data_IF_303930864455
#
_entry.id   IF_303930864455
#
_cell.length_a   1.000
_cell.length_b   1.000
_cell.length_c   1.000
_cell.angle_alpha   90.00
_cell.angle_beta   90.00
_cell.angle_gamma   90.00
#
_symmetry.space_group_name_H-M   'P 1'
#
loop_
_entity.id
_entity.type
_entity.pdbx_description
1 polymer ?
#
# COMPACT_ATOMS: atom_id res chain seq x y z
N UNK A 1 -0.78 54.70 23.29
CA UNK A 1 -0.77 55.77 22.26
C UNK A 1 0.73 55.18 21.87
N UNK A 2 0.93 53.62 20.15
CA UNK A 2 2.07 53.93 19.82
C UNK A 2 1.59 52.65 18.91
N UNK A 3 0.38 53.25 17.89
CA UNK A 3 0.65 52.22 16.09
C UNK A 3 1.16 53.41 15.77
N UNK A 4 1.48 52.92 14.20
CA UNK A 4 2.24 53.41 13.25
C UNK A 4 3.44 53.64 12.91
N UNK A 5 4.12 52.22 12.42
CA UNK A 5 5.57 52.95 11.79
C UNK A 5 5.92 52.08 10.99
N UNK A 6 5.35 50.78 10.84
CA UNK A 6 5.26 49.28 10.16
C UNK A 6 5.51 49.22 8.79
N UNK A 7 4.37 50.24 8.27
CA UNK A 7 3.90 50.04 6.47
C UNK A 7 4.88 51.05 5.79
N UNK A 8 6.06 51.88 6.10
CA UNK A 8 6.50 52.45 5.25
C UNK A 8 8.15 52.02 4.67
N UNK A 9 8.32 51.27 5.72
CA UNK A 9 9.94 50.43 5.10
C UNK A 9 9.56 49.05 4.34
N UNK A 10 8.57 49.17 3.92
CA UNK A 10 8.18 47.46 2.98
C UNK A 10 8.15 48.39 1.78
N UNK A 11 7.63 49.57 1.39
CA UNK A 11 7.61 50.14 0.21
C UNK A 11 8.96 50.93 -0.34
N UNK A 12 9.88 50.61 0.22
CA UNK A 12 11.08 51.20 -0.28
C UNK A 12 12.28 50.45 -0.98
N UNK A 13 12.16 48.84 -0.05
CA UNK A 13 12.94 47.89 -0.55
C UNK A 13 12.41 47.52 -1.74
N UNK A 14 11.13 47.49 -2.14
CA UNK A 14 10.31 46.84 -3.55
C UNK A 14 10.38 47.95 -4.78
N UNK A 15 11.14 49.10 -4.23
CA UNK A 15 11.73 50.00 -5.32
C UNK A 15 13.10 49.78 -6.12
N UNK A 16 13.34 49.67 -5.06
CA UNK A 16 15.42 49.64 -4.92
C UNK A 16 15.54 48.25 -5.95
N UNK A 17 14.53 47.11 -6.04
CA UNK A 17 14.87 45.83 -6.47
C UNK A 17 14.76 45.53 -7.77
N UNK A 18 13.73 46.93 -8.34
CA UNK A 18 13.34 46.97 -10.04
C UNK A 18 14.72 47.46 -10.67
N UNK A 19 15.74 47.33 -10.55
CA UNK A 19 16.47 48.26 -11.66
C UNK A 19 17.92 47.62 -11.42
N UNK A 20 17.78 45.89 -10.56
CA UNK A 20 19.21 45.13 -10.95
C UNK A 20 18.91 43.99 -12.08
N UNK A 21 19.77 43.42 -12.82
CA UNK A 21 19.54 42.81 -13.11
C UNK A 21 19.82 41.06 -12.13
N UNK A 22 19.45 41.34 -11.19
CA UNK A 22 19.52 40.17 -10.18
C UNK A 22 17.62 40.20 -10.48
N UNK A 23 16.81 41.02 -10.35
CA UNK A 23 15.31 41.03 -10.25
C UNK A 23 14.62 40.62 -11.84
N UNK A 24 16.03 40.60 -13.12
CA UNK A 24 15.18 40.24 -14.50
C UNK A 24 15.34 38.54 -13.83
N UNK A 25 16.77 38.01 -13.36
CA UNK A 25 17.04 36.43 -13.43
C UNK A 25 16.05 36.06 -12.15
N UNK A 26 15.41 36.52 -11.44
CA UNK A 26 14.55 36.23 -10.44
C UNK A 26 12.92 36.59 -11.40
N UNK A 27 12.83 37.32 -12.02
CA UNK A 27 11.48 37.14 -13.03
C UNK A 27 11.67 35.81 -13.80
N UNK A 28 12.68 35.94 -14.73
CA UNK A 28 12.95 34.70 -15.47
C UNK A 28 12.86 33.52 -15.07
N UNK A 29 13.91 33.27 -13.63
CA UNK A 29 13.40 31.76 -12.57
C UNK A 29 11.64 31.91 -12.11
N UNK A 30 10.92 32.65 -12.23
CA UNK A 30 9.68 32.40 -11.54
C UNK A 30 8.98 32.35 -12.88
N UNK A 31 8.95 32.58 -14.19
CA UNK A 31 8.44 32.51 -15.45
C UNK A 31 8.99 31.30 -15.81
N UNK A 32 9.93 30.56 -15.83
CA UNK A 32 10.57 29.40 -15.83
C UNK A 32 9.88 28.12 -15.08
N UNK A 33 9.74 28.55 -13.86
CA UNK A 33 8.83 27.34 -12.97
C UNK A 33 7.18 27.44 -13.11
N UNK A 34 6.46 28.96 -13.51
CA UNK A 34 5.76 28.81 -13.91
C UNK A 34 5.37 28.11 -15.00
N UNK A 35 6.38 28.01 -16.51
CA UNK A 35 6.08 27.83 -17.44
C UNK A 35 6.36 26.03 -17.52
N UNK A 36 7.06 25.66 -16.37
CA UNK A 36 7.50 24.22 -16.12
C UNK A 36 6.30 23.26 -15.41
N UNK A 37 5.71 24.10 -14.74
CA UNK A 37 4.27 23.68 -14.01
C UNK A 37 3.49 23.04 -15.07
N UNK A 38 3.46 23.77 -16.34
CA UNK A 38 2.62 23.64 -17.64
C UNK A 38 3.16 22.89 -18.86
N UNK A 39 4.15 22.54 -18.62
CA UNK A 39 4.38 21.84 -20.04
C UNK A 39 3.81 20.47 -19.84
N UNK A 40 2.64 20.21 -20.86
CA UNK A 40 2.13 19.03 -20.97
C UNK A 40 2.75 17.74 -20.34
N UNK A 41 2.85 16.94 -19.39
CA UNK A 41 3.46 15.76 -19.33
C UNK A 41 2.97 14.85 -20.58
N UNK A 42 2.95 13.98 -21.06
CA UNK A 42 2.82 13.23 -21.92
C UNK A 42 2.14 12.40 -21.30
N UNK A 43 0.21 12.42 -21.22
CA UNK A 43 -0.05 11.66 -20.44
C UNK A 43 0.08 10.53 -20.19
N UNK A 44 0.17 9.38 -19.38
CA UNK A 44 0.05 7.65 -19.77
C UNK A 44 -0.81 7.55 -20.43
N UNK A 45 -0.67 6.61 -21.69
CA UNK A 45 -1.95 6.05 -22.04
C UNK A 45 -1.41 4.38 -21.95
N UNK A 46 -2.00 3.30 -22.34
CA UNK A 46 -1.88 1.78 -22.84
C UNK A 46 -0.95 1.63 -23.79
N UNK A 47 -1.69 2.20 -24.85
CA UNK A 47 -1.74 2.28 -26.19
C UNK A 47 -0.07 2.73 -26.35
N UNK A 48 0.30 3.90 -26.05
CA UNK A 48 2.27 4.09 -25.66
C UNK A 48 2.91 3.48 -24.77
N UNK A 49 2.37 3.00 -24.05
CA UNK A 49 3.34 2.25 -23.00
C UNK A 49 2.88 0.41 -22.75
N UNK A 50 2.45 -0.42 -23.58
CA UNK A 50 1.81 -1.75 -23.55
C UNK A 50 2.70 -2.66 -22.77
N UNK A 51 3.74 -2.25 -22.47
CA UNK A 51 4.44 -3.24 -20.91
C UNK A 51 4.38 -2.69 -20.08
N UNK A 52 3.59 -1.35 -19.72
CA UNK A 52 2.76 -1.19 -18.42
C UNK A 52 1.68 -0.98 -18.05
N UNK A 53 0.99 -1.89 -19.46
CA UNK A 53 -0.70 -2.21 -19.26
C UNK A 53 -1.04 -3.11 -17.79
N UNK A 54 -2.17 -3.00 -16.78
CA UNK A 54 -2.21 -3.73 -15.95
C UNK A 54 -2.62 -5.01 -16.69
N UNK A 55 -1.83 -6.48 -15.66
CA UNK A 55 -2.11 -7.56 -16.41
C UNK A 55 -3.35 -8.21 -15.43
N UNK A 56 -4.53 -8.68 -16.02
CA UNK A 56 -5.59 -9.21 -15.18
C UNK A 56 -5.46 -10.72 -14.99
N UNK A 57 -5.11 -11.09 -15.63
CA UNK A 57 -4.81 -12.96 -15.71
C UNK A 57 -4.69 -13.14 -14.93
N UNK A 58 -4.91 -14.25 -14.27
CA UNK A 58 -4.40 -15.50 -12.89
C UNK A 58 -3.07 -16.15 -13.57
N UNK A 59 -2.02 -15.29 -12.88
CA UNK A 59 -0.14 -16.03 -13.25
C UNK A 59 -0.23 -17.14 -13.17
N UNK A 60 -0.58 -17.49 -11.90
CA UNK A 60 -0.38 -19.62 -11.44
C UNK A 60 -1.33 -20.09 -12.30
N UNK A 61 -0.75 -21.28 -12.37
CA UNK A 61 -1.68 -22.76 -13.46
C UNK A 61 -2.90 -22.52 -12.63
N UNK A 62 -3.84 -23.26 -13.26
CA UNK A 62 -5.10 -23.78 -12.29
C UNK A 62 -4.73 -24.73 -11.59
N UNK A 63 -5.43 -25.16 -10.09
CA UNK A 63 -5.39 -25.73 -9.15
C UNK A 63 -4.19 -26.20 -8.48
N UNK A 64 -3.30 -24.58 -8.61
CA UNK A 64 -1.93 -24.41 -7.46
C UNK A 64 -2.37 -24.79 -6.11
N UNK A 65 -3.56 -24.70 -5.65
CA UNK A 65 -3.64 -24.53 -4.29
C UNK A 65 -4.99 -25.37 -4.13
N UNK A 66 -4.97 -26.53 -4.86
CA UNK A 66 -6.09 -27.35 -4.67
C UNK A 66 -5.53 -28.32 -3.60
N UNK A 67 -6.40 -28.83 -2.40
CA UNK A 67 -6.49 -29.16 -0.98
C UNK A 67 -5.58 -28.03 0.18
N UNK A 68 -5.68 -26.56 -0.50
CA UNK A 68 -5.04 -25.85 -0.06
C UNK A 68 -6.23 -25.05 1.05
N UNK A 69 -6.17 -24.58 2.08
CA UNK A 69 -6.74 -23.47 3.23
C UNK A 69 -6.65 -21.97 3.54
N UNK A 70 -7.25 -20.96 2.97
CA UNK A 70 -6.43 -19.86 3.85
C UNK A 70 -7.61 -19.20 4.21
N UNK A 71 -6.93 -18.62 5.22
CA UNK A 71 -7.62 -17.49 6.24
C UNK A 71 -7.27 -15.73 5.86
N UNK A 72 -8.49 -15.01 5.31
CA UNK A 72 -7.75 -13.91 5.12
C UNK A 72 -9.09 -12.41 5.90
N UNK A 73 -7.74 -11.80 6.68
CA UNK A 73 -8.95 -10.14 7.49
C UNK A 73 -9.15 -9.42 6.10
N UNK A 74 -10.10 -8.88 6.38
CA UNK A 74 -10.42 -7.88 5.23
C UNK A 74 -11.13 -8.61 4.59
N UNK A 75 -11.67 -9.48 3.84
CA UNK A 75 -11.93 -10.32 2.51
C UNK A 75 -12.81 -9.92 2.11
N UNK A 76 -13.93 -8.92 2.70
CA UNK A 76 -15.18 -8.63 2.22
C UNK A 76 -15.33 -7.76 1.02
N UNK A 77 -14.26 -7.01 1.11
CA UNK A 77 -13.70 -5.52 0.02
C UNK A 77 -12.51 -5.66 -0.44
N UNK A 78 -12.27 -5.03 -1.56
CA UNK A 78 -11.03 -4.17 -1.82
C UNK A 78 -10.15 -5.64 -2.38
N UNK A 79 -8.59 -5.21 -1.54
CA UNK A 79 -7.86 -6.26 -1.60
C UNK A 79 -7.94 -6.97 -1.68
N UNK A 80 -8.25 -7.72 -0.11
CA UNK A 80 -8.89 -8.76 0.39
C UNK A 80 -9.75 -9.81 0.03
N UNK A 81 -10.68 -9.10 -0.85
CA UNK A 81 -11.41 -9.66 -1.76
C UNK A 81 -11.33 -10.26 -2.81
N UNK A 82 -10.25 -9.39 -4.17
CA UNK A 82 -9.12 -9.54 -4.59
C UNK A 82 -8.31 -10.81 -4.55
N UNK A 83 -7.75 -11.24 -3.38
CA UNK A 83 -7.00 -12.02 -3.15
C UNK A 83 -7.90 -13.12 -2.56
N UNK A 84 -8.70 -13.17 -1.77
CA UNK A 84 -9.97 -14.09 -1.99
C UNK A 84 -10.57 -14.81 -3.28
N UNK A 85 -10.36 -14.25 -3.89
CA UNK A 85 -11.14 -14.96 -5.23
C UNK A 85 -10.42 -15.04 -6.35
N UNK A 86 -8.76 -14.77 -6.19
CA UNK A 86 -7.69 -15.22 -7.15
C UNK A 86 -7.28 -16.64 -6.16
N UNK A 87 -7.27 -16.79 -4.63
CA UNK A 87 -7.24 -18.11 -4.10
C UNK A 87 -7.81 -18.92 -4.55
N UNK A 88 -9.48 -18.53 -4.55
CA UNK A 88 -10.60 -19.33 -4.77
C UNK A 88 -10.67 -19.67 -6.23
N UNK A 89 -10.08 -18.91 -7.43
CA UNK A 89 -9.97 -19.46 -8.36
C UNK A 89 -8.71 -20.59 -8.60
N UNK A 90 -7.81 -20.58 -7.87
CA UNK A 90 -6.80 -21.31 -7.94
C UNK A 90 -7.14 -22.57 -7.22
N UNK A 91 -7.98 -23.38 -6.57
CA UNK A 91 -8.65 -24.25 -6.13
C UNK A 91 -8.42 -24.23 -4.58
N UNK A 92 -8.09 -22.58 -3.84
CA UNK A 92 -8.07 -23.10 -2.15
C UNK A 92 -9.20 -22.93 -1.48
N UNK A 93 -9.66 -23.66 -0.78
CA UNK A 93 -10.65 -23.13 0.64
C UNK A 93 -10.58 -21.63 0.98
N UNK A 94 -11.53 -21.17 0.81
CA UNK A 94 -11.16 -19.37 1.47
C UNK A 94 -12.07 -18.99 2.72
N UNK A 95 -11.76 -18.82 3.44
CA UNK A 95 -12.46 -18.03 4.49
C UNK A 95 -12.00 -16.62 4.35
N UNK A 96 -13.39 -15.79 4.37
CA UNK A 96 -12.89 -14.41 4.63
C UNK A 96 -13.44 -13.54 5.77
N UNK A 97 -12.51 -13.14 7.07
CA UNK A 97 -13.29 -12.27 8.08
C UNK A 97 -13.24 -10.71 8.30
N UNK A 98 -14.15 -10.51 8.69
CA UNK A 98 -14.41 -8.90 8.72
C UNK A 98 -15.59 -8.88 9.75
N UNK A 99 -15.64 -7.31 10.21
CA UNK A 99 -16.93 -7.75 11.37
C UNK A 99 -18.15 -7.30 10.94
N UNK A 100 -18.60 -7.46 9.63
CA UNK A 100 -20.05 -7.05 8.61
C UNK A 100 -20.16 -8.90 8.43
N UNK A 101 -20.76 -9.23 8.87
CA UNK A 101 -21.93 -10.72 8.37
C UNK A 101 -22.32 -10.48 7.40
N UNK A 102 -22.92 -9.68 7.06
CA UNK A 102 -23.72 -9.10 6.05
C UNK A 102 -23.11 -8.96 4.38
N UNK A 103 -21.93 -8.51 4.81
CA UNK A 103 -21.04 -8.00 3.61
C UNK A 103 -19.86 -9.07 3.34
N UNK A 104 -19.94 -9.78 4.32
CA UNK A 104 -18.98 -11.50 3.86
C UNK A 104 -20.09 -11.78 3.11
N UNK A 105 -21.06 -12.77 3.80
CA UNK A 105 -21.57 -13.41 2.94
C UNK A 105 -22.05 -13.12 1.52
N UNK A 106 -22.37 -11.64 1.35
CA UNK A 106 -22.59 -11.19 -0.32
C UNK A 106 -20.75 -11.64 -0.78
N UNK A 107 -20.60 -11.33 -0.17
CA UNK A 107 -18.73 -11.57 -1.12
C UNK A 107 -18.55 -12.78 -1.53
N UNK A 108 -18.47 -13.61 -0.08
CA UNK A 108 -18.60 -15.37 -0.36
C UNK A 108 -19.69 -15.81 -1.43
N UNK A 109 -20.62 -15.44 -1.39
CA UNK A 109 -21.56 -16.34 -2.50
C UNK A 109 -21.28 -15.55 -3.72
N UNK A 110 -20.87 -14.48 -4.41
CA UNK A 110 -20.09 -13.78 -5.38
C UNK A 110 -18.77 -14.87 -5.73
N UNK A 111 -18.16 -15.19 -5.18
CA UNK A 111 -16.57 -15.85 -5.47
C UNK A 111 -16.93 -16.75 -4.95
N UNK A 112 -17.93 -17.71 -4.54
CA UNK A 112 -18.09 -19.10 -4.84
C UNK A 112 -19.26 -19.23 -5.98
N UNK A 113 -19.74 -18.33 -6.59
CA UNK A 113 -20.62 -18.54 -7.71
C UNK A 113 -19.65 -18.31 -8.76
N UNK A 114 -18.72 -17.68 -8.84
CA UNK A 114 -17.77 -17.17 -9.99
C UNK A 114 -16.74 -18.53 -10.15
N UNK A 115 -16.14 -19.26 -8.85
CA UNK A 115 -15.08 -20.34 -8.86
C UNK A 115 -15.60 -21.83 -8.86
N UNK A 116 -16.95 -21.96 -8.48
CA UNK A 116 -17.19 -22.75 -8.11
C UNK A 116 -16.87 -23.85 -6.47
N UNK A 117 -15.98 -22.93 -5.95
CA UNK A 117 -15.09 -23.28 -4.66
C UNK A 117 -15.89 -22.49 -3.58
N UNK A 118 -15.96 -23.32 -2.01
CA UNK A 118 -16.26 -22.86 -1.00
C UNK A 118 -15.79 -21.87 -0.79
N UNK A 119 -16.57 -20.72 -0.35
CA UNK A 119 -15.76 -19.42 0.49
C UNK A 119 -16.83 -19.32 1.69
N UNK A 120 -16.50 -19.05 2.82
CA UNK A 120 -16.52 -19.22 4.14
C UNK A 120 -16.24 -18.02 5.05
N UNK A 121 -17.74 -17.21 5.13
CA UNK A 121 -18.05 -15.87 5.64
C UNK A 121 -17.41 -16.11 7.45
N UNK A 122 -16.61 -15.17 8.02
CA UNK A 122 -16.40 -15.50 9.43
C UNK A 122 -16.41 -13.92 9.60
N UNK A 123 -17.55 -13.75 10.93
CA UNK A 123 -17.97 -12.43 11.73
C UNK A 123 -16.93 -12.53 12.69
N UNK A 124 -15.87 -11.72 12.73
CA UNK A 124 -15.32 -10.89 13.80
C UNK A 124 -14.69 -9.87 14.02
N UNK A 125 -14.23 -9.21 14.91
CA UNK A 125 -13.15 -8.14 15.04
C UNK A 125 -11.98 -8.71 15.12
N UNK A 126 -10.76 -7.76 14.51
CA UNK A 126 -8.95 -8.22 14.93
C UNK A 126 -8.55 -7.85 15.78
N UNK A 127 -9.65 -7.14 16.33
CA UNK A 127 -9.20 -6.25 17.52
C UNK A 127 -9.31 -6.91 18.96
N UNK A 128 -10.80 -8.23 18.96
CA UNK A 128 -10.88 -8.60 19.79
C UNK A 128 -10.53 -9.92 19.77
N UNK A 129 -9.75 -10.63 20.28
CA UNK A 129 -8.88 -11.85 20.89
C UNK A 129 -9.38 -12.98 20.51
N UNK A 130 -10.75 -12.51 21.66
CA UNK A 130 -11.50 -13.70 21.54
C UNK A 130 -12.47 -13.86 20.79
N UNK A 131 -13.30 -13.08 20.15
CA UNK A 131 -13.48 -12.90 18.78
C UNK A 131 -12.74 -13.87 17.54
N UNK A 132 -11.54 -13.74 17.30
CA UNK A 132 -10.36 -14.03 16.40
C UNK A 132 -10.86 -15.53 16.46
N UNK A 133 -10.14 -16.06 18.21
CA UNK A 133 -10.39 -17.88 18.44
C UNK A 133 -11.57 -17.95 17.96
N UNK A 134 -13.07 -17.60 18.22
CA UNK A 134 -13.71 -18.36 18.23
C UNK A 134 -13.85 -18.03 16.12
N UNK A 135 -13.21 -17.65 15.20
CA UNK A 135 -13.40 -17.55 13.79
C UNK A 135 -12.58 -18.24 13.50
N UNK A 136 -11.41 -18.99 14.11
CA UNK A 136 -10.40 -19.64 13.57
C UNK A 136 -11.02 -21.21 13.73
N UNK A 137 -11.76 -21.48 15.33
CA UNK A 137 -12.58 -22.20 15.89
C UNK A 137 -13.49 -23.03 14.53
N UNK A 138 -14.21 -22.20 14.23
CA UNK A 138 -15.17 -22.21 12.98
C UNK A 138 -14.24 -22.45 11.58
N UNK A 139 -13.31 -22.36 11.34
CA UNK A 139 -12.37 -22.16 10.24
C UNK A 139 -12.18 -23.61 10.42
N UNK A 140 -11.43 -23.81 11.50
CA UNK A 140 -11.29 -25.44 11.40
C UNK A 140 -12.22 -26.38 11.48
N UNK A 141 -13.30 -26.27 11.62
CA UNK A 141 -14.42 -27.18 11.75
C UNK A 141 -15.20 -27.07 10.33
N UNK A 142 -15.34 -26.12 9.66
CA UNK A 142 -15.77 -26.11 8.47
C UNK A 142 -15.01 -26.43 7.18
N UNK A 143 -13.45 -26.34 7.61
CA UNK A 143 -11.99 -26.78 6.43
C UNK A 143 -11.51 -27.94 6.62
N UNK A 144 -11.80 -28.56 7.96
CA UNK A 144 -11.37 -30.16 8.34
C UNK A 144 -9.93 -29.56 9.15
N UNK A 145 -9.63 -28.89 9.33
CA UNK A 145 -7.95 -28.11 9.61
C UNK A 145 -7.28 -26.81 10.02
N UNK A 146 -6.40 -26.49 10.19
CA UNK A 146 -5.39 -25.00 10.39
C UNK A 146 -5.39 -24.39 8.76
N UNK A 147 -5.81 -23.54 8.61
CA UNK A 147 -4.86 -22.58 7.56
C UNK A 147 -3.56 -22.97 6.97
N UNK A 148 -3.25 -23.28 6.07
CA UNK A 148 -2.19 -23.09 5.19
C UNK A 148 -1.73 -21.83 4.81
N UNK A 149 -2.68 -21.08 4.43
CA UNK A 149 -2.21 -19.51 4.41
C UNK A 149 -3.47 -18.64 4.82
N UNK A 150 -1.99 -17.57 5.36
CA UNK A 150 -3.28 -16.58 6.32
C UNK A 150 -2.75 -14.99 5.59
N UNK A 151 -3.63 -14.58 5.46
CA UNK A 151 -3.24 -13.16 5.04
C UNK A 151 -3.80 -12.25 5.67
N UNK A 152 -3.07 -11.30 6.25
CA UNK A 152 -3.32 -9.91 7.76
C UNK A 152 -4.01 -9.23 6.25
N UNK A 153 -4.83 -9.02 6.58
CA UNK A 153 -5.33 -7.56 5.19
C UNK A 153 -6.01 -7.03 6.45
N UNK A 154 -6.46 -6.43 7.05
CA UNK A 154 -7.53 -5.76 7.56
C UNK A 154 -6.92 -4.20 8.46
N UNK A 155 -7.23 -3.52 7.69
CA UNK A 155 -6.81 -2.18 7.84
C UNK A 155 -8.08 -0.88 8.52
N UNK A 156 -7.21 0.15 8.85
CA UNK A 156 -8.00 1.06 8.80
C UNK A 156 -7.41 2.42 8.77
N UNK A 157 -7.52 3.37 8.01
CA UNK A 157 -6.85 4.56 8.40
C UNK A 157 -7.55 6.14 7.80
N UNK A 158 -7.17 7.11 8.54
CA UNK A 158 -7.74 7.99 8.11
C UNK A 158 -6.76 9.64 7.96
N UNK A 159 -7.24 10.05 7.04
CA UNK A 159 -6.03 11.52 6.64
C UNK A 159 -6.21 12.44 8.02
N UNK A 160 -5.54 12.96 8.76
CA UNK A 160 -5.54 13.88 9.96
C UNK A 160 -4.07 15.01 9.97
N UNK A 161 -4.01 16.13 10.13
CA UNK A 161 -3.00 16.76 11.18
C UNK A 161 -2.85 15.40 12.51
N UNK A 162 -1.79 15.58 12.33
CA UNK A 162 -1.36 14.47 13.98
C UNK A 162 -1.67 15.50 15.41
N UNK A 163 -1.53 17.03 15.29
CA UNK A 163 -2.28 18.05 16.52
C UNK A 163 -3.75 17.64 16.82
N UNK A 164 -4.37 17.20 15.84
CA UNK A 164 -5.94 16.98 15.72
C UNK A 164 -6.53 15.40 15.95
N UNK A 165 -5.10 14.76 16.57
CA UNK A 165 -5.31 13.29 16.67
C UNK A 165 -6.09 13.23 18.19
N UNK A 166 -7.11 12.55 18.86
CA UNK A 166 -7.55 12.46 20.21
C UNK A 166 -6.28 10.87 20.49
N UNK A 167 -6.27 10.80 21.18
CA UNK A 167 -5.29 9.32 21.91
C UNK A 167 -6.33 8.17 21.11
N UNK A 168 -8.02 8.14 21.44
CA UNK A 168 -8.47 7.18 20.88
C UNK A 168 -8.85 7.15 19.11
N UNK A 169 -8.11 8.19 18.80
CA UNK A 169 -7.82 7.76 17.08
C UNK A 169 -6.85 7.20 16.31
N UNK A 170 -5.47 7.33 17.27
CA UNK A 170 -4.46 6.69 17.32
C UNK A 170 -4.59 5.16 17.53
N UNK A 171 -5.54 5.12 18.95
CA UNK A 171 -5.60 4.03 19.90
C UNK A 171 -6.39 2.50 18.68
N UNK A 172 -7.21 3.38 17.87
CA UNK A 172 -8.31 2.35 16.88
C UNK A 172 -7.80 2.36 15.54
N UNK A 173 -6.58 2.85 15.10
CA UNK A 173 -5.47 2.54 13.90
C UNK A 173 -4.53 1.37 14.43
N UNK A 174 -4.14 1.42 16.11
CA UNK A 174 -3.00 0.84 16.31
C UNK A 174 -3.75 -0.44 16.61
N UNK A 175 -4.95 -1.28 17.01
CA UNK A 175 -5.54 -2.15 17.97
C UNK A 175 -6.16 -2.85 16.67
N UNK A 176 -6.42 -1.82 15.05
CA UNK A 176 -6.87 -2.67 13.78
C UNK A 176 -5.79 -3.32 13.29
N UNK A 177 -4.87 -2.37 13.24
CA UNK A 177 -3.29 -2.73 12.12
C UNK A 177 -2.39 -3.78 12.80
N UNK A 178 -1.89 -3.35 13.77
CA UNK A 178 -1.18 -4.12 14.92
C UNK A 178 -1.35 -5.10 15.25
N UNK A 179 -2.35 -4.74 16.79
CA UNK A 179 -2.91 -5.59 17.35
C UNK A 179 -3.44 -6.86 16.85
N UNK A 180 -4.92 -6.31 15.87
CA UNK A 180 -5.34 -7.09 15.41
C UNK A 180 -4.67 -7.99 13.95
N UNK A 181 -3.44 -7.92 13.67
CA UNK A 181 -2.18 -8.76 13.18
C UNK A 181 -1.68 -9.25 13.89
N UNK A 182 -1.19 -8.80 15.28
CA UNK A 182 -1.05 -10.10 16.43
C UNK A 182 -1.81 -10.98 16.78
N UNK A 183 -3.10 -10.76 17.31
CA UNK A 183 -3.90 -11.53 17.36
C UNK A 183 -4.53 -12.93 16.34
N UNK A 184 -4.22 -12.31 15.16
CA UNK A 184 -4.70 -13.38 14.26
C UNK A 184 -4.08 -14.22 14.05
N UNK A 185 -2.24 -13.66 14.44
CA UNK A 185 -0.87 -14.55 13.67
C UNK A 185 -0.94 -14.99 14.87
N UNK A 186 -1.10 -14.59 16.38
CA UNK A 186 -0.83 -15.51 17.57
C UNK A 186 -1.96 -16.76 17.35
N UNK A 187 -2.73 -16.43 17.70
CA UNK A 187 -3.79 -17.50 17.83
C UNK A 187 -3.81 -18.98 16.62
N UNK A 188 -3.21 -18.45 15.24
CA UNK A 188 -3.18 -19.40 14.46
C UNK A 188 -1.96 -20.22 14.48
N UNK A 189 -0.49 -19.28 15.42
CA UNK A 189 0.68 -19.77 15.01
C UNK A 189 0.73 -20.87 16.03
N UNK A 190 -0.22 -20.23 17.29
CA UNK A 190 0.46 -20.99 18.50
C UNK A 190 -0.36 -22.46 18.02
N UNK A 191 -1.38 -22.85 17.23
CA UNK A 191 -2.08 -24.06 16.67
C UNK A 191 -1.07 -24.71 16.14
N UNK A 192 -0.35 -23.99 15.11
CA UNK A 192 0.21 -24.43 14.25
C UNK A 192 1.42 -25.51 14.22
N UNK A 193 1.87 -24.54 15.52
CA UNK A 193 3.28 -24.59 16.25
C UNK A 193 2.83 -26.25 16.90
N UNK A 194 1.85 -26.44 18.25
CA UNK A 194 1.43 -27.78 18.59
C UNK A 194 1.10 -28.88 17.68
N UNK A 195 0.40 -28.54 16.46
CA UNK A 195 0.07 -29.05 15.78
C UNK A 195 1.58 -29.93 14.63
N UNK A 196 2.63 -29.43 14.92
CA UNK A 196 3.79 -29.42 14.35
C UNK A 196 3.39 -28.68 12.41
N UNK A 197 2.66 -28.16 12.29
CA UNK A 197 2.14 -28.01 10.58
C UNK A 197 2.79 -26.66 10.41
N UNK A 198 3.55 -26.53 9.21
CA UNK A 198 3.71 -25.48 8.36
C UNK A 198 2.81 -24.65 8.05
N UNK A 199 2.74 -23.43 7.31
CA UNK A 199 1.84 -22.52 6.95
C UNK A 199 2.72 -20.88 6.14
N UNK A 200 1.86 -20.35 4.99
CA UNK A 200 2.65 -19.04 5.03
C UNK A 200 1.73 -18.28 5.04
N UNK A 201 2.40 -16.51 5.99
CA UNK A 201 1.66 -15.50 6.63
C UNK A 201 2.07 -14.81 5.46
N UNK A 202 1.01 -14.00 5.01
CA UNK A 202 1.42 -12.53 4.14
C UNK A 202 0.55 -11.60 4.61
N UNK A 203 0.72 -10.29 5.16
CA UNK A 203 0.74 -9.16 5.45
C UNK A 203 0.65 -8.33 4.78
N UNK A 204 -0.33 -6.97 4.60
CA UNK A 204 -0.41 -6.28 3.36
C UNK A 204 -0.21 -4.88 4.33
N UNK A 205 1.08 -4.30 4.10
CA UNK A 205 2.17 -2.98 4.75
C UNK A 205 1.82 -1.85 4.04
N UNK A 206 2.33 -1.08 3.74
CA UNK A 206 2.85 0.07 3.12
C UNK A 206 3.70 0.92 2.79
N UNK A 207 4.24 1.53 1.41
CA UNK A 207 5.42 2.05 1.05
C UNK A 207 6.01 3.01 1.95
N UNK A 208 5.25 3.62 2.92
CA UNK A 208 5.30 4.80 3.97
C UNK A 208 6.00 3.78 5.35
N UNK A 209 6.32 2.64 5.51
CA UNK A 209 6.84 2.02 6.32
C UNK A 209 8.18 2.13 6.31
N UNK A 210 8.85 2.59 5.21
CA UNK A 210 10.24 2.98 5.21
C UNK A 210 11.04 4.41 5.20
N UNK A 211 9.89 5.20 5.57
CA UNK A 211 10.39 6.50 5.97
C UNK A 211 8.99 7.83 6.07
N UNK A 212 7.96 7.10 6.88
CA UNK A 212 6.75 7.72 7.68
C UNK A 212 6.28 7.99 6.48
N UNK A 213 4.87 8.76 6.80
CA UNK A 213 4.21 9.76 5.73
C UNK A 213 3.27 10.59 6.83
N UNK A 214 3.62 11.97 6.38
CA UNK A 214 2.29 12.87 7.25
C UNK A 214 0.71 12.28 7.20
N UNK A 215 -0.10 13.24 7.27
CA UNK A 215 -1.09 13.27 8.40
C UNK A 215 -1.89 11.65 8.19
N UNK A 216 -1.22 10.67 8.42
CA UNK A 216 -1.14 9.33 8.30
C UNK A 216 -0.07 8.83 9.71
N UNK A 217 -0.01 9.35 10.65
CA UNK A 217 0.82 8.62 11.07
C UNK A 217 0.69 7.60 12.18
N UNK A 218 -0.24 7.29 12.66
CA UNK A 218 -0.58 5.96 13.47
C UNK A 218 -0.85 4.75 12.39
N UNK A 219 -1.12 5.44 11.27
CA UNK A 219 -1.15 3.98 10.49
C UNK A 219 0.02 3.65 10.23
N UNK A 220 1.64 4.47 9.92
CA UNK A 220 2.75 4.46 9.16
C UNK A 220 3.38 3.54 10.62
N UNK A 221 3.01 3.72 11.77
CA UNK A 221 3.46 3.37 12.95
C UNK A 221 3.26 1.93 12.75
N UNK A 222 1.89 1.61 12.72
CA UNK A 222 1.34 0.70 13.07
C UNK A 222 1.91 -0.50 11.93
N UNK A 223 1.92 -0.11 10.71
CA UNK A 223 2.20 -0.64 9.56
C UNK A 223 3.74 -1.30 9.75
N UNK A 224 4.20 -0.54 9.94
CA UNK A 224 6.19 -0.49 10.17
C UNK A 224 6.12 -1.87 11.71
N UNK A 225 4.96 -1.50 12.29
CA UNK A 225 5.40 -2.43 13.50
C UNK A 225 5.07 -3.86 12.79
N UNK A 226 3.81 -4.10 12.31
CA UNK A 226 3.44 -5.27 11.16
C UNK A 226 4.39 -5.58 10.33
N UNK A 227 5.44 -4.96 9.54
CA UNK A 227 6.39 -4.85 8.75
C UNK A 227 7.78 -5.70 9.46
N UNK A 228 7.77 -5.42 10.65
CA UNK A 228 9.21 -5.82 11.83
C UNK A 228 8.50 -6.91 12.95
N UNK A 229 6.97 -7.13 12.62
CA UNK A 229 6.66 -8.29 13.13
C UNK A 229 6.61 -10.08 12.56
N UNK A 230 6.50 -9.80 11.12
CA UNK A 230 6.84 -10.62 10.36
C UNK A 230 8.21 -10.94 9.53
N UNK A 231 8.98 -10.58 10.09
CA UNK A 231 10.70 -10.48 10.26
C UNK A 231 10.73 -11.05 11.10
N UNK A 232 10.21 -10.85 12.45
CA UNK A 232 10.53 -11.32 13.57
C UNK A 232 10.23 -13.02 13.16
N UNK A 233 8.78 -12.68 12.97
CA UNK A 233 8.57 -14.52 13.32
C UNK A 233 9.10 -15.14 12.09
N UNK A 234 9.59 -14.85 10.87
CA UNK A 234 10.21 -15.15 9.64
C UNK A 234 11.26 -15.81 10.16
N UNK A 235 12.53 -15.20 11.51
CA UNK A 235 13.60 -15.59 12.06
C UNK A 235 13.18 -16.83 13.23
N UNK A 236 12.60 -16.65 13.83
CA UNK A 236 11.90 -17.34 15.16
C UNK A 236 11.31 -19.01 14.57
N UNK A 237 10.20 -18.67 13.63
CA UNK A 237 9.09 -19.54 13.52
C UNK A 237 9.43 -20.19 12.00
N UNK A 238 10.37 -19.43 11.34
CA UNK A 238 10.50 -20.10 9.96
C UNK A 238 11.72 -21.75 10.47
N UNK A 239 11.85 -22.26 11.45
CA UNK A 239 12.78 -23.55 11.81
C UNK A 239 11.53 -24.24 11.87
N UNK A 240 9.99 -23.89 12.31
CA UNK A 240 8.73 -24.52 12.44
C UNK A 240 7.85 -24.83 11.43
N UNK A 241 8.76 -24.51 9.82
CA UNK A 241 8.09 -24.48 8.84
C UNK A 241 7.41 -23.96 8.13
N UNK A 242 7.07 -22.25 8.69
CA UNK A 242 6.46 -21.17 8.64
C UNK A 242 7.33 -20.33 7.91
N UNK A 243 6.32 -19.39 6.60
CA UNK A 243 7.18 -17.96 6.26
C UNK A 243 6.12 -17.26 6.40
N UNK A 244 7.08 -15.76 6.45
CA UNK A 244 6.41 -14.97 6.81
C UNK A 244 6.74 -13.65 5.98
N UNK A 245 5.98 -13.15 5.15
CA UNK A 245 6.05 -11.92 4.46
C UNK A 245 5.30 -10.58 4.40
N UNK A 246 5.63 -9.44 3.76
CA UNK A 246 5.40 -8.59 3.18
C UNK A 246 4.88 -7.89 1.67
N UNK A 247 3.57 -7.40 1.50
CA UNK A 247 3.66 -6.70 0.52
C UNK A 247 3.55 -4.99 1.09
N UNK A 248 4.28 -4.43 0.10
CA UNK A 248 4.23 -2.83 0.46
C UNK A 248 4.00 -2.64 -0.49
N UNK A 249 1.92 -2.02 -0.59
CA UNK A 249 1.58 -1.70 -2.09
C UNK A 249 1.59 -0.29 -2.29
N UNK A 250 1.72 0.75 -2.56
CA UNK A 250 1.77 2.09 -3.29
C UNK A 250 0.43 2.33 -3.60
N UNK A 251 0.00 3.13 -4.21
CA UNK A 251 -1.62 3.52 -4.68
C UNK A 251 -2.14 2.82 -5.12
N UNK A 252 -3.13 1.91 -5.03
CA UNK A 252 -3.98 0.93 -5.83
C UNK A 252 -5.18 1.49 -5.56
N UNK A 253 -6.17 1.31 -6.49
CA UNK A 253 -7.50 2.16 -6.53
C UNK A 253 -8.63 1.36 -5.78
N UNK A 254 -9.15 1.50 -4.86
CA UNK A 254 -9.89 0.42 -4.43
C UNK A 254 -11.46 1.55 -3.66
N UNK A 255 -12.59 1.74 -3.79
CA UNK A 255 -13.45 2.65 -3.29
C UNK A 255 -13.57 2.73 -2.30
N UNK A 256 -13.17 1.65 -1.19
CA UNK A 256 -12.91 2.18 0.55
C UNK A 256 -11.85 2.57 0.32
N UNK A 257 -10.34 2.59 0.02
CA UNK A 257 -9.29 3.57 0.44
C UNK A 257 -9.41 4.72 -0.08
N UNK A 258 -9.85 4.92 -1.28
CA UNK A 258 -9.97 6.35 -2.05
C UNK A 258 -11.04 7.24 -1.07
N UNK A 259 -12.10 6.46 -0.76
CA UNK A 259 -13.42 7.00 -0.23
C UNK A 259 -12.49 8.06 1.15
N UNK A 260 -12.10 7.59 1.51
CA UNK A 260 -11.41 7.47 3.24
C UNK A 260 -9.26 8.78 2.84
N UNK A 261 -9.52 7.96 1.62
CA UNK A 261 -7.79 9.09 1.78
C UNK A 261 -8.24 10.48 0.18
N UNK A 262 -8.94 10.31 -0.02
CA UNK A 262 -9.05 11.20 -1.11
C UNK A 262 -11.02 11.42 -1.22
N UNK A 263 -11.58 11.85 -0.12
CA UNK A 263 -12.78 11.83 0.04
C UNK A 263 -13.14 12.74 -0.92
N UNK A 264 -12.51 13.74 -1.28
CA UNK A 264 -12.70 15.27 -2.32
C UNK A 264 -12.69 14.55 -4.02
N UNK A 265 -11.53 13.32 -4.39
CA UNK A 265 -11.10 13.35 -5.26
C UNK A 265 -9.95 14.15 -6.13
N UNK A 266 -9.63 15.13 -5.37
CA UNK A 266 -8.79 16.44 -5.85
C UNK A 266 -7.27 15.95 -5.72
N UNK A 267 -6.98 15.26 -5.11
CA UNK A 267 -5.38 14.35 -4.88
C UNK A 267 -4.80 13.14 -5.83
N UNK A 268 -6.42 12.58 -6.51
CA UNK A 268 -5.41 11.51 -7.38
C UNK A 268 -5.02 11.46 -8.38
N UNK A 269 -4.89 12.79 -9.15
CA UNK A 269 -4.38 13.17 -10.15
C UNK A 269 -3.15 13.52 -9.85
N UNK A 270 -2.80 14.51 -8.72
CA UNK A 270 -1.26 14.30 -8.17
C UNK A 270 -0.59 13.23 -7.59
N UNK A 271 -1.35 12.31 -6.90
CA UNK A 271 -0.56 10.98 -6.63
C UNK A 271 -0.01 10.09 -7.78
N UNK A 272 -0.67 10.14 -9.24
CA UNK A 272 -0.71 9.37 -10.05
C UNK A 272 0.79 9.73 -10.70
N UNK A 273 0.38 11.29 -10.46
CA UNK A 273 1.74 11.69 -11.22
C UNK A 273 2.99 11.49 -10.84
N UNK A 274 3.26 11.24 -9.37
CA UNK A 274 3.97 10.67 -8.56
C UNK A 274 4.32 9.35 -8.60
N UNK A 275 3.45 8.51 -9.55
CA UNK A 275 4.04 7.22 -9.72
C UNK A 275 4.92 6.96 -11.16
N UNK A 276 5.75 6.63 -11.28
CA UNK A 276 6.73 6.39 -12.35
C UNK A 276 5.78 5.60 -13.78
N UNK A 277 5.15 4.56 -13.37
CA UNK A 277 4.66 3.46 -14.60
C UNK A 277 3.49 4.63 -14.72
N UNK A 278 2.94 5.88 -14.57
CA UNK A 278 1.83 6.80 -14.37
C UNK A 278 0.10 6.50 -14.38
N UNK A 279 0.28 5.03 -13.75
CA UNK A 279 -0.76 4.75 -13.01
C UNK A 279 -0.93 4.37 -12.38
N UNK A 280 -2.35 3.57 -11.06
CA UNK A 280 -3.12 3.44 -10.04
C UNK A 280 -2.28 1.73 -10.60
N UNK A 281 -2.06 0.99 -9.33
CA UNK A 281 -2.20 -0.20 -9.33
C UNK A 281 -3.31 -0.91 -9.38
N UNK A 282 -3.84 -1.71 -10.19
CA UNK A 282 -4.67 -2.88 -9.89
C UNK A 282 -4.99 -3.75 -9.17
N UNK A 283 -6.21 -4.27 -8.26
CA UNK A 283 -5.91 -5.22 -7.09
C UNK A 283 -5.38 -6.81 -7.47
N UNK A 284 -6.06 -7.40 -9.20
CA UNK A 284 -5.40 -8.34 -9.76
C UNK A 284 -3.50 -8.51 -9.67
N UNK A 285 -3.77 -7.27 -10.08
CA UNK A 285 -2.15 -7.14 -9.84
C UNK A 285 -1.11 -7.41 -8.41
N UNK A 286 -2.07 -7.11 -7.34
CA UNK A 286 -1.36 -7.33 -6.06
C UNK A 286 -1.80 -8.73 -5.89
N UNK A 287 -3.07 -8.97 -5.87
CA UNK A 287 -3.69 -10.22 -5.93
C UNK A 287 -2.62 -11.36 -6.39
N UNK A 288 -2.20 -11.28 -7.92
CA UNK A 288 -1.11 -12.46 -8.55
C UNK A 288 -0.26 -12.57 -7.59
N UNK A 289 0.75 -10.78 -6.81
CA UNK A 289 1.76 -11.02 -6.09
C UNK A 289 2.10 -11.61 -5.17
N UNK A 290 0.41 -11.36 -4.09
CA UNK A 290 -0.12 -12.16 -3.09
C UNK A 290 -0.53 -13.76 -3.12
N UNK A 291 -0.72 -14.49 -4.25
CA UNK A 291 -0.99 -15.78 -4.42
C UNK A 291 0.17 -16.66 -5.13
N UNK A 292 1.82 -15.54 -5.29
CA UNK A 292 3.10 -16.09 -5.95
C UNK A 292 3.79 -16.38 -4.43
N UNK A 293 3.12 -15.49 -3.53
CA UNK A 293 4.20 -15.40 -2.23
C UNK A 293 3.83 -16.23 -1.02
N UNK A 294 2.15 -16.71 -1.23
CA UNK A 294 2.20 -17.72 -0.58
C UNK A 294 2.16 -19.22 -1.35
N UNK A 295 2.48 -19.23 -2.32
CA UNK A 295 2.78 -20.43 -2.97
C UNK A 295 3.66 -21.76 -2.83
N UNK A 296 4.30 -22.45 -3.30
CA UNK A 296 5.32 -23.23 -2.76
C UNK A 296 6.15 -22.92 -4.02
N UNK A 297 5.84 -22.05 -5.09
CA UNK A 297 7.02 -21.55 -5.87
C UNK A 297 7.66 -20.30 -5.36
N UNK A 298 7.16 -20.23 -3.81
CA UNK A 298 7.99 -19.03 -3.05
C UNK A 298 8.92 -19.54 -2.02
N UNK A 299 8.90 -20.83 -1.97
CA UNK A 299 9.28 -21.60 -0.37
C UNK A 299 10.41 -20.52 -0.02
N UNK A 300 11.35 -20.42 -0.76
CA UNK A 300 12.48 -19.70 -0.44
C UNK A 300 12.57 -17.91 0.39
N UNK A 301 11.48 -17.42 0.14
CA UNK A 301 11.02 -16.00 0.47
C UNK A 301 10.42 -16.42 1.63
N UNK A 302 11.35 -16.15 2.59
CA UNK A 302 10.82 -15.66 4.13
C UNK A 302 11.15 -14.25 4.70
N UNK A 303 10.48 -13.57 5.67
CA UNK A 303 11.32 -12.35 6.27
C UNK A 303 11.25 -11.27 5.00
N UNK A 304 10.78 -11.46 3.80
CA UNK A 304 10.91 -10.13 2.45
C UNK A 304 9.53 -9.27 2.73
N UNK A 305 9.65 -8.04 2.70
CA UNK A 305 8.54 -6.93 2.33
C UNK A 305 8.86 -6.45 0.22
N UNK A 306 7.84 -6.51 0.12
CA UNK A 306 8.07 -6.29 -1.72
C UNK A 306 7.14 -5.21 -1.85
N UNK A 307 8.06 -3.80 -2.18
CA UNK A 307 7.35 -2.38 -2.76
C UNK A 307 6.95 -2.93 -3.85
N UNK A 308 5.64 -2.73 -4.04
CA UNK A 308 4.72 -2.64 -5.46
C UNK A 308 4.19 -1.63 -5.74
N UNK A 309 4.50 -0.80 -6.02
CA UNK A 309 4.02 0.89 -6.35
C UNK A 309 4.12 1.44 -7.42
N UNK A 310 4.75 0.56 -8.60
CA UNK A 310 4.79 1.51 -9.64
C UNK A 310 6.48 2.16 -9.75
N UNK A 311 7.05 2.58 -8.75
CA UNK A 311 8.19 3.24 -8.65
C UNK A 311 7.68 4.13 -7.94
N UNK A 312 6.42 4.35 -7.09
CA UNK A 312 6.49 5.78 -6.22
C UNK A 312 7.67 6.01 -5.21
N UNK A 313 8.07 5.22 -4.25
CA UNK A 313 9.07 5.00 -3.55
C UNK A 313 10.12 5.62 -4.08
N UNK A 314 10.97 5.25 -4.90
CA UNK A 314 12.10 5.69 -5.26
C UNK A 314 11.75 7.38 -5.90
N UNK A 315 10.91 7.29 -6.57
CA UNK A 315 10.61 8.63 -7.09
C UNK A 315 10.39 9.55 -5.84
N UNK A 316 9.83 9.18 -5.36
CA UNK A 316 9.23 10.25 -3.77
C UNK A 316 10.50 10.58 -3.03
N UNK A 317 11.38 9.80 -3.00
CA UNK A 317 13.02 9.61 -2.29
C UNK A 317 13.96 10.48 -2.90
N UNK A 318 13.89 10.39 -4.66
CA UNK A 318 14.91 11.11 -5.35
C UNK A 318 14.91 12.31 -5.40
N UNK A 319 16.55 13.75 -5.09
CA UNK A 319 16.17 14.70 -5.32
C UNK A 319 15.86 15.14 -6.63
N UNK A 320 16.04 14.77 -7.73
CA UNK A 320 16.30 15.37 -9.31
C UNK A 320 15.11 14.83 -9.73
N UNK A 321 14.40 13.54 -9.59
CA UNK A 321 13.46 13.47 -9.84
C UNK A 321 12.62 13.94 -11.11
N UNK A 322 12.26 15.52 -10.41
CA UNK A 322 11.66 16.43 -11.15
C UNK A 322 11.87 17.05 -12.68
N UNK A 323 13.15 16.66 -12.42
CA UNK A 323 14.19 16.73 -14.06
C UNK A 323 13.27 16.09 -15.35
N UNK A 324 12.47 15.16 -14.73
CA UNK A 324 11.76 14.35 -15.81
C UNK A 324 10.47 15.17 -16.65
N UNK A 325 10.22 16.33 -16.30
CA UNK A 325 9.91 17.73 -17.15
C UNK A 325 10.76 18.38 -18.19
N UNK A 326 12.34 17.99 -17.92
CA UNK A 326 13.51 18.93 -18.81
C UNK A 326 12.85 18.26 -20.26
N UNK A 327 13.30 18.92 -21.04
CA UNK A 327 12.78 19.00 -23.12
C UNK A 327 14.65 18.73 -23.08
N UNK A 328 14.56 17.63 -24.60
CA UNK A 328 16.04 17.22 -25.26
C UNK A 328 16.73 18.48 -25.15
N UNK A 329 16.19 20.00 -25.96
CA UNK A 329 16.91 20.90 -26.22
C UNK A 329 17.72 21.27 -24.74
N UNK A 330 16.92 21.17 -23.62
CA UNK A 330 17.27 21.70 -22.26
C UNK A 330 17.77 21.06 -21.89
N UNK A 331 18.19 19.78 -21.94
CA UNK A 331 18.68 18.95 -21.81
C UNK A 331 20.61 19.52 -22.31
N UNK A 332 20.44 19.62 -23.64
CA UNK A 332 21.42 19.41 -24.42
C UNK A 332 22.21 21.36 -24.29
N UNK A 333 21.81 22.43 -23.72
CA UNK A 333 21.76 23.29 -23.28
C UNK A 333 22.77 23.31 -21.69
N UNK A 334 21.56 22.44 -20.72
CA UNK A 334 21.94 22.33 -19.07
C UNK A 334 23.95 21.81 -19.85
N UNK A 335 23.84 20.74 -20.59
CA UNK A 335 25.17 19.79 -21.19
C UNK A 335 26.22 20.76 -21.75
N UNK A 336 25.58 21.69 -22.28
CA UNK A 336 26.86 22.64 -22.92
C UNK A 336 27.21 24.07 -21.76
N UNK A 337 26.12 24.35 -21.07
CA UNK A 337 26.42 24.66 -19.67
C UNK A 337 27.40 24.79 -18.90
N UNK A 338 27.34 23.32 -18.24
CA UNK A 338 28.00 21.87 -17.64
C UNK A 338 29.31 22.31 -18.23
N UNK A 339 29.65 22.22 -19.10
CA UNK A 339 31.08 22.01 -19.58
C UNK A 339 31.60 22.92 -19.45
N UNK A 340 31.53 24.38 -19.49
CA UNK A 340 31.43 25.81 -19.15
C UNK A 340 31.89 25.74 -17.76
N UNK A 341 31.50 25.04 -17.09
CA UNK A 341 31.99 25.11 -15.20
C UNK A 341 33.11 24.60 -15.11
N UNK A 342 34.17 25.32 -14.96
CA UNK A 342 35.58 24.77 -14.57
C UNK A 342 35.36 24.12 -13.07
N UNK A 343 35.44 23.00 -12.55
CA UNK A 343 35.62 22.08 -11.58
C UNK A 343 35.97 23.10 -10.76
N UNK A 344 36.06 23.47 -9.45
CA UNK A 344 36.28 23.84 -7.96
C UNK A 344 37.50 22.95 -7.69
#
# INVERSE_FOLDING_TARGET
>A
MASLNSTKQIVTVGSMLKNSRLFEVVQRTTTFQQRCIHGSATAWSEDKYPNLAARKDIMLPPGTFNGKTAFITGGGTGLGKGMATTLSSLGAKVAIMSRKLEVLEKTAKEISNQTGNLVIPLAADVRDAAAVKVAVDQFQEQTGGLPNIVINNAAGNFISPTERLSSNAVRSVIDIVLNGTFNVTLDIGKRLVAAKQGANFLAITTTYTHYGSAFVTPSAAAKAGVQTLMQSLASEWGWLGMRFNCIAPGPIYTKGAFGRLDPTGQFAESMRQGIPTGRFGEVEEIANLATYMVSDYASWMNGSCVDFDGGELPFAAGEFNQLKQVTPEQWDLMAQLGKKVKGS
#
